data_IF_745455963818
#
_entry.id   IF_745455963818
#
_cell.length_a   1.000
_cell.length_b   1.000
_cell.length_c   1.000
_cell.angle_alpha   90.00
_cell.angle_beta   90.00
_cell.angle_gamma   90.00
#
_symmetry.space_group_name_H-M   'P 1'
#
loop_
_entity.id
_entity.type
_entity.pdbx_description
1 polymer ?
#
# COMPACT_ATOMS: atom_id res chain seq x y z
N UNK A 1 -6.60 22.42 -10.67
CA UNK A 1 -5.49 21.75 -9.53
C UNK A 1 -6.34 21.63 -7.84
N UNK A 2 -6.58 20.15 -7.46
CA UNK A 2 -7.32 19.58 -5.96
C UNK A 2 -6.40 18.94 -5.36
N UNK A 3 -6.65 18.41 -4.54
CA UNK A 3 -6.06 17.79 -3.48
C UNK A 3 -6.83 16.72 -3.43
N UNK A 4 -6.69 15.86 -3.85
CA UNK A 4 -7.34 14.05 -3.90
C UNK A 4 -7.14 12.91 -3.14
N UNK A 5 -6.10 13.36 -2.26
CA UNK A 5 -6.00 12.67 -1.07
C UNK A 5 -4.64 13.42 0.21
N UNK A 6 -4.95 12.71 1.18
CA UNK A 6 -3.67 13.03 2.29
C UNK A 6 -3.57 12.21 3.45
N UNK A 7 -2.43 12.02 3.44
CA UNK A 7 -1.66 11.16 4.36
C UNK A 7 -1.39 11.93 5.49
N UNK A 8 -0.32 11.06 6.27
CA UNK A 8 0.48 12.15 7.32
C UNK A 8 1.74 12.82 7.24
N UNK A 9 2.52 12.47 5.85
CA UNK A 9 3.62 12.80 5.66
C UNK A 9 3.49 13.45 4.22
N UNK A 10 2.23 12.98 3.26
CA UNK A 10 2.12 13.54 1.82
C UNK A 10 0.73 13.86 1.40
N UNK A 11 0.95 14.78 0.80
CA UNK A 11 -0.72 15.03 -0.53
C UNK A 11 -0.55 14.73 -1.65
N UNK A 12 -1.38 14.10 -2.14
CA UNK A 12 -1.67 13.58 -4.00
C UNK A 12 -2.68 15.12 -4.19
N UNK A 13 -2.00 15.53 -5.50
CA UNK A 13 -2.78 17.00 -6.15
C UNK A 13 -2.62 16.31 -6.87
N UNK A 14 -4.20 16.40 -8.00
CA UNK A 14 -4.22 16.15 -9.49
C UNK A 14 -4.04 17.35 -9.69
N UNK A 15 -3.19 17.55 -10.50
CA UNK A 15 -2.50 18.82 -11.95
C UNK A 15 -2.24 18.28 -12.51
N UNK A 16 -2.58 19.36 -14.21
CA UNK A 16 -2.29 18.69 -15.80
C UNK A 16 -2.93 17.75 -16.13
N UNK A 17 -2.33 16.52 -16.44
CA UNK A 17 -2.56 15.47 -16.86
C UNK A 17 -3.52 14.63 -16.15
N UNK A 18 -4.60 14.07 -16.48
CA UNK A 18 -5.68 12.97 -15.79
C UNK A 18 -5.22 11.78 -14.98
N UNK A 19 -4.20 11.25 -15.76
CA UNK A 19 -3.16 9.74 -15.70
C UNK A 19 -2.34 10.16 -14.76
N UNK A 20 -1.95 11.49 -13.84
CA UNK A 20 -0.79 11.92 -13.14
C UNK A 20 -1.37 12.25 -12.01
N UNK A 21 -0.56 11.79 -11.09
CA UNK A 21 -0.95 12.71 -9.79
C UNK A 21 0.27 13.47 -9.31
N UNK A 22 0.58 14.24 -8.59
CA UNK A 22 1.75 15.05 -7.91
C UNK A 22 1.53 14.94 -6.53
N UNK A 23 2.34 13.98 -6.14
CA UNK A 23 2.59 13.52 -4.24
C UNK A 23 3.53 15.02 -3.91
N UNK A 24 3.47 15.55 -2.86
CA UNK A 24 4.06 16.73 -2.50
C UNK A 24 4.22 15.71 -0.84
N UNK A 25 5.56 16.05 -0.54
CA UNK A 25 5.96 15.68 1.12
C UNK A 25 5.37 17.52 1.70
N UNK A 26 4.95 17.25 2.72
CA UNK A 26 4.10 18.03 4.28
C UNK A 26 4.61 17.41 5.31
N UNK A 27 5.19 16.55 5.66
CA UNK A 27 5.86 16.39 6.56
C UNK A 27 6.29 17.06 8.05
N UNK A 28 7.17 17.76 7.28
CA UNK A 28 7.87 19.27 7.97
C UNK A 28 6.89 20.23 7.26
N UNK A 29 5.92 20.74 8.53
CA UNK A 29 5.02 21.97 7.97
C UNK A 29 6.16 23.75 8.25
N UNK A 30 6.89 23.68 8.71
CA UNK A 30 8.15 24.79 8.92
C UNK A 30 8.83 25.24 7.75
N UNK A 31 9.24 24.41 6.86
CA UNK A 31 10.04 24.42 5.74
C UNK A 31 9.99 23.63 4.40
N UNK A 32 9.97 23.95 3.37
CA UNK A 32 10.00 23.28 2.51
C UNK A 32 10.79 22.21 1.63
N UNK A 33 12.77 22.96 2.07
CA UNK A 33 13.95 22.22 2.09
C UNK A 33 13.59 20.89 2.49
N UNK A 34 13.21 20.90 3.76
CA UNK A 34 13.45 19.58 4.60
C UNK A 34 12.11 18.64 3.76
N UNK A 35 11.09 19.41 3.31
CA UNK A 35 10.35 18.18 2.61
C UNK A 35 11.24 17.75 0.90
N UNK A 36 11.96 18.54 0.44
CA UNK A 36 12.36 18.54 -0.69
C UNK A 36 13.28 17.34 -0.81
N UNK A 37 14.10 17.37 0.65
CA UNK A 37 15.37 16.81 1.19
C UNK A 37 14.85 15.13 0.74
N UNK A 38 13.57 14.98 2.01
CA UNK A 38 12.98 13.75 1.84
C UNK A 38 12.48 13.19 0.85
N UNK A 39 11.71 14.15 -0.18
CA UNK A 39 11.48 13.64 -1.08
C UNK A 39 12.30 13.25 -2.61
N UNK A 40 13.37 13.18 -1.78
CA UNK A 40 14.93 13.06 -3.01
C UNK A 40 15.32 11.36 -1.98
N UNK A 41 15.59 11.97 -1.08
CA UNK A 41 15.63 10.46 -0.48
C UNK A 41 14.67 9.36 -0.82
N UNK A 42 13.61 9.65 -0.78
CA UNK A 42 12.63 8.58 -1.11
C UNK A 42 12.71 8.08 -2.13
N UNK A 43 12.65 8.93 -3.55
CA UNK A 43 12.55 8.45 -4.53
C UNK A 43 14.04 7.36 -5.49
N UNK A 44 15.21 7.82 -4.26
CA UNK A 44 16.60 6.85 -4.34
C UNK A 44 15.81 5.72 -3.48
N UNK A 45 15.78 6.04 -2.51
CA UNK A 45 15.51 4.37 -1.79
C UNK A 45 14.25 3.76 -2.38
N UNK A 46 13.48 4.03 -3.39
CA UNK A 46 12.33 3.17 -3.73
C UNK A 46 12.91 2.90 -4.89
N UNK A 47 13.58 3.43 -5.89
CA UNK A 47 14.35 3.40 -7.30
C UNK A 47 16.07 2.05 -6.83
N UNK A 48 16.21 1.90 -5.77
CA UNK A 48 17.71 1.50 -4.98
C UNK A 48 17.02 -0.15 -4.41
N UNK A 49 16.23 0.44 -3.19
CA UNK A 49 15.99 -1.17 -2.45
C UNK A 49 14.51 -1.52 -2.73
N UNK A 50 13.79 -0.69 -3.36
CA UNK A 50 12.06 -1.48 -3.53
C UNK A 50 11.64 -2.19 -4.64
N UNK A 51 11.77 -0.75 -5.83
CA UNK A 51 11.51 -1.25 -7.40
C UNK A 51 12.38 -2.65 -7.47
N UNK A 52 13.29 -2.96 -7.23
CA UNK A 52 14.34 -4.60 -8.03
C UNK A 52 13.62 -6.00 -7.75
N UNK A 53 12.96 -5.37 -6.05
CA UNK A 53 12.50 -6.61 -5.41
C UNK A 53 10.69 -6.76 -6.35
N UNK A 54 10.04 -5.90 -6.71
CA UNK A 54 8.73 -5.99 -6.91
C UNK A 54 8.50 -6.41 -8.38
N UNK A 55 9.58 -6.28 -9.54
CA UNK A 55 9.44 -7.49 -10.37
C UNK A 55 8.78 -6.87 -11.37
N UNK A 56 8.26 -5.44 -11.23
CA UNK A 56 8.19 -4.57 -12.37
C UNK A 56 6.10 -3.89 -12.23
N UNK A 57 6.26 -4.63 -10.59
CA UNK A 57 4.68 -4.31 -10.27
C UNK A 57 4.51 -3.28 -9.53
N UNK A 58 6.12 -2.01 -9.50
CA UNK A 58 6.15 -0.71 -8.90
C UNK A 58 4.84 0.22 -9.44
N UNK A 59 3.96 1.13 -9.19
CA UNK A 59 3.44 2.11 -9.77
C UNK A 59 4.57 2.68 -10.63
N UNK A 60 4.02 3.74 -12.01
CA UNK A 60 4.98 4.38 -12.38
C UNK A 60 5.34 5.57 -11.71
N UNK A 61 6.25 5.84 -11.25
CA UNK A 61 6.46 7.24 -10.56
C UNK A 61 7.95 7.77 -10.94
N UNK A 62 8.11 9.51 -10.86
CA UNK A 62 9.56 9.75 -11.38
C UNK A 62 9.00 10.99 -9.94
N UNK A 63 10.62 11.64 -10.30
CA UNK A 63 10.95 12.79 -9.36
C UNK A 63 10.92 13.86 -10.57
N UNK A 64 10.42 15.34 -10.08
CA UNK A 64 10.15 16.14 -11.37
C UNK A 64 10.11 17.41 -10.54
N UNK A 65 10.94 18.40 -10.85
CA UNK A 65 10.74 19.72 -10.18
C UNK A 65 9.85 20.50 -11.02
N UNK A 66 8.83 21.16 -9.76
CA UNK A 66 7.87 21.72 -10.16
C UNK A 66 8.33 23.35 -9.54
N UNK A 67 8.08 24.46 -10.56
CA UNK A 67 8.34 25.68 -9.80
C UNK A 67 6.94 25.83 -8.43
N UNK A 68 7.52 26.38 -7.33
CA UNK A 68 7.27 26.25 -6.02
C UNK A 68 5.79 27.42 -5.91
N UNK A 69 5.46 28.54 -7.40
CA UNK A 69 4.87 29.59 -7.53
C UNK A 69 3.66 28.50 -7.94
N UNK A 70 4.06 27.91 -8.79
CA UNK A 70 2.52 26.85 -9.01
C UNK A 70 1.87 26.28 -8.37
N UNK A 71 2.78 25.26 -6.83
CA UNK A 71 1.88 24.65 -6.03
C UNK A 71 1.56 26.04 -4.76
N UNK A 72 2.30 26.94 -4.60
CA UNK A 72 1.84 27.47 -3.54
C UNK A 72 0.64 28.25 -2.95
N UNK A 73 -0.56 28.02 -3.70
CA UNK A 73 -1.80 28.29 -3.54
C UNK A 73 -2.67 26.73 -2.52
N UNK A 74 -1.73 25.71 -2.93
CA UNK A 74 -2.23 24.37 -2.22
C UNK A 74 -1.16 24.48 -0.79
N UNK A 75 0.49 24.41 -0.81
CA UNK A 75 1.17 24.21 0.01
C UNK A 75 1.14 25.37 1.20
N UNK A 76 0.75 26.25 0.50
CA UNK A 76 0.66 26.89 2.26
C UNK A 76 -0.12 26.72 3.20
N UNK A 77 -1.10 25.77 3.08
CA UNK A 77 -2.13 25.20 3.74
C UNK A 77 -1.23 24.65 4.85
N UNK A 78 -0.26 23.54 3.80
CA UNK A 78 0.42 22.73 4.65
C UNK A 78 2.19 23.03 5.39
N UNK A 79 2.32 23.93 4.24
CA UNK A 79 3.85 24.28 4.81
C UNK A 79 3.74 25.99 5.40
N UNK A 80 4.53 26.27 6.19
CA UNK A 80 4.11 27.88 6.37
C UNK A 80 5.65 28.48 5.72
N UNK A 81 6.86 28.13 5.67
CA UNK A 81 7.61 28.41 4.52
C UNK A 81 8.10 28.08 3.31
N UNK A 82 7.60 28.35 2.40
CA UNK A 82 8.17 28.02 1.12
C UNK A 82 9.90 28.60 0.65
N UNK A 83 10.61 27.86 1.20
CA UNK A 83 12.22 28.85 1.48
C UNK A 83 12.46 28.31 -0.61
N UNK A 84 12.43 27.86 -0.96
CA UNK A 84 12.65 27.32 -2.10
C UNK A 84 12.00 27.43 -3.17
N UNK A 85 12.29 27.29 -4.41
CA UNK A 85 11.91 28.28 -5.86
C UNK A 85 11.33 27.15 -5.91
N UNK A 86 11.59 26.06 -6.01
CA UNK A 86 11.35 24.37 -6.41
C UNK A 86 10.32 23.71 -5.64
N UNK A 87 9.66 22.88 -6.03
CA UNK A 87 9.18 22.20 -5.09
C UNK A 87 9.44 20.56 -5.76
N UNK A 88 10.22 19.66 -4.97
CA UNK A 88 10.51 18.07 -5.39
C UNK A 88 9.29 17.35 -5.51
N UNK A 89 8.89 16.95 -6.45
CA UNK A 89 7.21 16.14 -6.48
C UNK A 89 7.29 14.73 -7.14
N UNK A 90 6.65 13.73 -6.80
CA UNK A 90 7.08 12.96 -7.06
C UNK A 90 5.94 12.20 -8.01
N UNK A 91 5.52 12.89 -9.11
CA UNK A 91 4.49 11.96 -10.32
C UNK A 91 4.70 10.79 -10.46
N UNK A 92 3.42 10.57 -10.06
CA UNK A 92 2.97 9.04 -10.08
C UNK A 92 1.62 8.87 -10.63
N UNK A 93 1.52 7.36 -11.37
CA UNK A 93 0.83 7.19 -12.23
C UNK A 93 -1.38 7.11 -11.52
N UNK A 94 -2.05 7.85 -11.94
CA UNK A 94 -3.20 7.90 -11.09
C UNK A 94 -3.72 6.39 -11.45
N UNK A 95 -3.63 5.40 -10.61
CA UNK A 95 -4.48 4.00 -10.70
C UNK A 95 -6.07 4.18 -10.91
N UNK A 96 -6.61 5.33 -9.92
CA UNK A 96 -8.14 5.15 -10.24
C UNK A 96 -8.64 6.00 -10.60
N UNK A 97 -8.07 6.66 -11.89
CA UNK A 97 -8.60 7.69 -12.79
C UNK A 97 -9.48 7.53 -13.83
N UNK A 98 -10.94 7.18 -13.33
CA UNK A 98 -12.06 7.99 -13.89
C UNK A 98 -13.14 6.99 -14.64
N UNK A 99 -12.28 5.47 -14.28
CA UNK A 99 -13.08 4.40 -15.23
C UNK A 99 -13.94 3.63 -14.67
N UNK A 100 -13.61 3.63 -13.35
CA UNK A 100 -14.38 2.99 -12.18
C UNK A 100 -14.40 3.77 -11.00
N UNK A 101 -15.53 4.36 -10.96
CA UNK A 101 -16.10 5.27 -10.23
C UNK A 101 -17.06 5.02 -9.00
N UNK A 102 -17.64 3.87 -9.28
CA UNK A 102 -18.74 3.31 -8.56
C UNK A 102 -18.13 2.69 -7.47
N UNK A 103 -17.96 2.96 -6.10
CA UNK A 103 -17.13 2.34 -5.04
C UNK A 103 -18.45 1.16 -4.59
N UNK A 104 -18.09 -0.12 -4.87
CA UNK A 104 -18.89 -1.49 -4.28
C UNK A 104 -18.67 -1.46 -3.32
N UNK A 105 -17.33 -2.19 -2.46
CA UNK A 105 -17.30 -2.01 -0.83
C UNK A 105 -16.22 -1.01 -0.51
N UNK A 106 -16.21 -1.01 0.46
CA UNK A 106 -15.48 -0.25 1.27
C UNK A 106 -15.17 -0.44 2.71
N UNK A 107 -14.06 -1.36 3.17
CA UNK A 107 -13.27 -1.80 3.96
C UNK A 107 -11.89 -0.71 4.10
N UNK A 108 -11.41 -1.24 5.30
CA UNK A 108 -10.12 -0.89 5.75
C UNK A 108 -9.37 -1.47 5.29
N UNK A 109 -9.22 -2.30 4.65
CA UNK A 109 -8.47 -3.67 3.83
C UNK A 109 -8.66 -3.69 2.11
N UNK A 110 -10.24 -3.50 1.96
CA UNK A 110 -10.19 -3.45 0.63
C UNK A 110 -11.21 -2.29 0.07
N UNK A 111 -10.92 -1.96 -0.68
CA UNK A 111 -12.14 -1.11 -1.76
C UNK A 111 -12.24 -1.68 -2.95
N UNK A 112 -13.32 -1.94 -3.47
CA UNK A 112 -14.07 -2.47 -5.07
C UNK A 112 -14.44 -1.05 -5.57
N UNK A 113 -13.97 -1.04 -6.92
CA UNK A 113 -14.76 0.23 -7.77
C UNK A 113 -15.18 -0.47 -9.15
N UNK A 114 -16.04 -0.12 -9.75
CA UNK A 114 -16.46 -0.68 -11.09
C UNK A 114 -17.12 0.69 -11.69
N UNK A 115 -17.34 0.28 -12.90
CA UNK A 115 -17.09 1.62 -14.27
C UNK A 115 -19.19 0.65 -14.47
N UNK A 116 -19.90 1.34 -14.72
CA UNK A 116 -21.45 1.47 -14.78
C UNK A 116 -21.85 -0.29 -14.95
N UNK A 117 -20.88 -0.61 -16.06
CA UNK A 117 -21.79 -1.83 -16.72
C UNK A 117 -20.44 -2.64 -16.19
N UNK A 118 -19.95 -2.58 -15.60
CA UNK A 118 -18.66 -3.66 -14.99
C UNK A 118 -17.34 -3.93 -16.08
N UNK A 119 -17.35 -3.10 -17.06
CA UNK A 119 -16.40 -3.38 -18.13
C UNK A 119 -15.20 -3.00 -17.45
N UNK A 120 -14.96 -2.42 -16.37
CA UNK A 120 -13.60 -2.06 -15.64
C UNK A 120 -14.07 -2.50 -14.05
N UNK A 121 -13.01 -3.45 -13.27
CA UNK A 121 -13.11 -3.76 -11.67
C UNK A 121 -12.16 -3.34 -11.30
N UNK A 122 -11.73 -2.56 -10.32
CA UNK A 122 -10.69 -1.67 -9.41
C UNK A 122 -10.74 -2.20 -7.90
N UNK A 123 -9.58 -3.34 -7.87
CA UNK A 123 -9.50 -3.59 -6.24
C UNK A 123 -8.63 -2.74 -5.65
N UNK A 124 -8.99 -1.93 -4.76
CA UNK A 124 -7.08 -1.39 -3.80
C UNK A 124 -7.46 -2.15 -2.62
N UNK A 125 -6.25 -2.93 -2.35
CA UNK A 125 -6.01 -3.66 -1.53
C UNK A 125 -4.78 -3.62 -0.21
N UNK A 126 -4.71 -3.69 0.71
CA UNK A 126 -3.66 -3.47 1.73
C UNK A 126 -3.86 -4.91 2.33
N UNK A 127 -2.99 -5.60 1.80
CA UNK A 127 -2.35 -7.04 2.32
C UNK A 127 -2.01 -7.42 3.81
N UNK A 128 -1.59 -6.44 4.32
CA UNK A 128 -0.72 -5.99 5.58
C UNK A 128 0.57 -7.74 5.60
N UNK A 129 0.18 -7.69 6.57
CA UNK A 129 1.34 -8.82 6.85
C UNK A 129 0.70 -9.99 5.95
N UNK A 130 1.29 -10.78 5.00
CA UNK A 130 0.80 -11.57 4.19
C UNK A 130 2.06 -13.07 4.79
N UNK A 131 3.05 -12.97 5.04
CA UNK A 131 3.87 -13.90 6.12
C UNK A 131 3.86 -13.29 7.45
N UNK A 132 3.77 -13.96 8.39
CA UNK A 132 3.80 -14.12 9.82
C UNK A 132 4.79 -15.41 10.09
N UNK A 133 4.76 -15.46 11.02
CA UNK A 133 5.83 -16.21 11.90
C UNK A 133 5.46 -16.90 13.41
N UNK A 134 3.52 -16.59 13.80
CA UNK A 134 3.12 -17.06 14.89
C UNK A 134 2.00 -18.12 14.30
N UNK A 135 1.37 -18.76 15.48
CA UNK A 135 0.47 -19.62 15.15
C UNK A 135 -0.54 -19.23 14.79
N UNK A 136 -0.92 -18.11 15.32
CA UNK A 136 -1.99 -17.06 14.50
C UNK A 136 -2.08 -16.09 13.84
N UNK A 137 -2.90 -15.32 13.46
CA UNK A 137 -3.04 -14.41 12.35
C UNK A 137 -3.07 -13.29 12.95
N UNK A 138 -1.57 -12.66 12.41
CA UNK A 138 -1.50 -11.41 13.35
C UNK A 138 -2.45 -10.12 12.53
N UNK A 139 -2.81 -10.06 11.29
CA UNK A 139 -3.77 -9.04 11.05
C UNK A 139 -5.12 -9.49 11.80
N UNK A 140 -5.65 -10.47 11.45
CA UNK A 140 -7.24 -10.59 11.95
C UNK A 140 -6.98 -10.54 13.57
N UNK A 141 -6.17 -10.87 14.22
CA UNK A 141 -5.89 -10.60 15.69
C UNK A 141 -5.62 -9.22 16.31
N UNK A 142 -5.34 -8.61 14.78
CA UNK A 142 -4.97 -7.16 15.14
C UNK A 142 -6.02 -6.10 15.14
N UNK A 143 -6.63 -6.99 13.79
CA UNK A 143 -8.19 -6.22 13.30
C UNK A 143 -9.51 -6.49 14.10
N UNK A 144 -9.11 -7.62 14.85
CA UNK A 144 -10.41 -7.71 16.12
C UNK A 144 -9.84 -6.77 17.53
N UNK A 145 -8.60 -6.41 17.58
CA UNK A 145 -8.01 -5.83 18.57
C UNK A 145 -8.34 -4.54 18.34
N UNK A 146 -8.52 -4.00 16.63
CA UNK A 146 -9.02 -2.12 16.63
C UNK A 146 -10.81 -2.51 16.57
N UNK A 147 -11.70 -3.22 16.63
CA UNK A 147 -12.92 -3.89 16.40
C UNK A 147 -13.43 -4.25 15.25
N UNK A 148 -12.97 -4.33 14.16
CA UNK A 148 -12.81 -4.09 12.44
C UNK A 148 -13.31 -5.53 12.49
N UNK A 149 -14.79 -5.79 11.75
CA UNK A 149 -15.29 -6.80 11.19
C UNK A 149 -14.77 -7.54 9.95
N UNK A 150 -13.64 -7.55 9.67
CA UNK A 150 -13.11 -8.30 8.74
C UNK A 150 -13.64 -9.40 8.57
N UNK A 151 -14.01 -10.26 7.45
CA UNK A 151 -14.85 -11.20 7.38
C UNK A 151 -13.66 -12.54 6.58
N UNK A 152 -12.70 -11.97 5.84
CA UNK A 152 -11.75 -12.07 4.85
C UNK A 152 -10.45 -12.07 5.26
N UNK A 153 -9.42 -12.73 4.59
CA UNK A 153 -7.93 -12.97 5.31
C UNK A 153 -7.03 -13.06 4.24
N UNK A 154 -6.43 -12.01 3.87
CA UNK A 154 -5.11 -12.35 2.29
C UNK A 154 -4.50 -13.88 2.62
N UNK A 155 -4.05 -14.06 3.77
CA UNK A 155 -3.52 -15.52 4.02
C UNK A 155 -4.46 -16.60 3.48
N UNK A 156 -5.94 -16.41 3.84
CA UNK A 156 -6.42 -17.54 3.34
C UNK A 156 -6.58 -17.37 2.29
N UNK A 157 -6.55 -16.27 1.48
CA UNK A 157 -6.29 -16.09 0.22
C UNK A 157 -5.27 -16.58 -0.92
N UNK A 158 -4.03 -16.16 -0.21
CA UNK A 158 -3.08 -17.13 -0.93
C UNK A 158 -3.17 -18.80 -0.56
N UNK A 159 -3.86 -19.27 0.52
CA UNK A 159 -3.99 -20.43 0.18
C UNK A 159 -5.07 -21.21 -0.38
N UNK A 160 -5.99 -20.42 -0.92
CA UNK A 160 -7.45 -20.84 -1.12
C UNK A 160 -7.62 -19.34 -1.84
N UNK A 161 -8.00 -19.71 -3.31
CA UNK A 161 -7.97 -18.78 -4.10
C UNK A 161 -9.34 -18.41 -3.92
N UNK A 162 -10.41 -19.70 -3.80
CA UNK A 162 -11.86 -19.63 -3.76
C UNK A 162 -12.76 -18.72 -2.39
N UNK A 163 -11.45 -18.29 -1.45
CA UNK A 163 -11.65 -17.44 -0.68
C UNK A 163 -11.79 -16.02 -0.68
N UNK A 164 -11.44 -15.78 -2.30
CA UNK A 164 -11.99 -14.34 -3.41
C UNK A 164 -13.93 -14.48 -2.86
N UNK A 165 -14.33 -14.86 -3.01
CA UNK A 165 -15.78 -15.44 -2.94
C UNK A 165 -16.28 -14.56 -1.25
N UNK A 166 -15.39 -15.21 -0.48
CA UNK A 166 -15.89 -14.40 1.02
C UNK A 166 -15.18 -13.04 0.63
N UNK A 167 -14.22 -12.46 0.46
CA UNK A 167 -13.43 -11.29 -0.34
C UNK A 167 -14.56 -10.39 -0.37
N UNK A 168 -15.13 -10.35 -1.87
CA UNK A 168 -15.73 -9.77 -2.42
C UNK A 168 -17.51 -9.61 -1.55
N UNK A 169 -17.69 -8.70 -1.81
CA UNK A 169 -19.01 -8.45 -0.88
C UNK A 169 -20.14 -8.51 -2.46
N UNK A 170 -20.94 -9.13 -2.41
CA UNK A 170 -22.25 -9.42 -3.54
C UNK A 170 -21.06 -10.18 -4.65
N UNK A 171 -20.45 -10.90 -4.17
CA UNK A 171 -19.65 -12.06 -5.21
C UNK A 171 -20.70 -12.52 -6.52
N UNK A 172 -21.40 -12.85 -6.45
CA UNK A 172 -22.28 -12.88 -7.83
C UNK A 172 -22.43 -12.19 -8.89
N UNK A 173 -22.47 -10.66 -8.06
CA UNK A 173 -22.31 -9.44 -9.16
C UNK A 173 -21.69 -9.01 -10.28
N UNK A 174 -20.22 -9.90 -9.49
CA UNK A 174 -19.47 -9.80 -10.78
C UNK A 174 -19.83 -10.48 -12.21
N UNK A 175 -18.85 -10.40 -12.99
CA UNK A 175 -18.80 -10.92 -14.54
C UNK A 175 -18.08 -11.99 -14.21
N UNK A 176 -18.21 -13.54 -14.74
CA UNK A 176 -17.79 -14.53 -14.87
C UNK A 176 -16.58 -14.80 -15.30
N UNK A 177 -16.47 -13.72 -16.39
CA UNK A 177 -15.09 -13.23 -16.84
C UNK A 177 -14.15 -13.08 -15.90
N UNK A 178 -14.33 -11.57 -15.04
CA UNK A 178 -13.22 -10.86 -13.99
C UNK A 178 -13.04 -12.10 -12.86
N UNK A 179 -13.95 -13.06 -12.67
CA UNK A 179 -14.15 -14.26 -11.69
C UNK A 179 -12.86 -14.94 -11.90
N UNK A 180 -13.17 -15.72 -13.33
CA UNK A 180 -12.27 -16.48 -13.88
C UNK A 180 -11.16 -15.95 -13.71
N UNK A 181 -10.35 -14.53 -14.64
CA UNK A 181 -9.43 -14.09 -14.71
C UNK A 181 -8.70 -13.89 -13.34
N UNK A 182 -9.39 -13.85 -12.37
CA UNK A 182 -8.84 -12.76 -10.94
C UNK A 182 -8.22 -14.16 -10.56
N UNK A 183 -9.24 -15.48 -10.21
CA UNK A 183 -8.88 -16.42 -10.14
C UNK A 183 -7.80 -17.40 -10.61
N UNK A 184 -7.56 -17.27 -11.60
CA UNK A 184 -6.10 -18.02 -12.44
C UNK A 184 -5.55 -17.08 -12.04
N UNK A 185 -5.08 -15.28 -11.80
CA UNK A 185 -3.97 -14.86 -11.43
C UNK A 185 -4.21 -15.35 -9.83
N UNK A 186 -4.91 -15.46 -9.05
CA UNK A 186 -4.39 -15.82 -7.87
C UNK A 186 -3.84 -17.38 -7.45
N UNK A 187 -4.36 -18.13 -8.36
CA UNK A 187 -3.17 -19.38 -8.60
C UNK A 187 -2.01 -19.19 -9.06
N UNK A 188 -1.73 -18.52 -9.97
CA UNK A 188 -0.70 -18.29 -10.51
C UNK A 188 0.61 -17.82 -9.74
N UNK A 189 1.85 -18.63 -9.82
CA UNK A 189 2.93 -18.72 -8.69
C UNK A 189 3.51 -16.60 -8.55
N UNK A 190 3.53 -16.10 -9.49
CA UNK A 190 3.89 -15.12 -9.80
C UNK A 190 2.79 -13.73 -10.02
N UNK A 191 1.98 -14.28 -9.10
CA UNK A 191 0.48 -13.13 -8.12
C UNK A 191 1.69 -12.30 -7.23
N UNK A 192 0.41 -10.85 -6.66
CA UNK A 192 1.33 -10.09 -5.88
C UNK A 192 1.50 -10.60 -4.57
N UNK A 193 0.63 -11.23 -4.23
CA UNK A 193 0.68 -11.82 -2.44
C UNK A 193 1.72 -12.89 -2.35
N UNK A 194 1.98 -13.71 -3.69
CA UNK A 194 3.10 -14.85 -3.34
C UNK A 194 4.08 -14.00 -3.85
N UNK A 195 4.53 -12.61 -4.33
CA UNK A 195 5.89 -12.10 -3.95
C UNK A 195 5.57 -11.52 -3.16
N UNK A 196 5.19 -10.95 -2.53
CA UNK A 196 5.08 -10.20 -1.44
C UNK A 196 5.26 -11.21 0.10
N UNK A 197 4.56 -12.06 0.62
CA UNK A 197 5.06 -13.57 1.04
C UNK A 197 6.24 -13.88 1.13
N UNK A 198 6.98 -13.84 -0.04
CA UNK A 198 8.00 -14.45 -0.54
C UNK A 198 9.35 -13.43 0.12
N UNK A 199 9.06 -12.59 -0.38
CA UNK A 199 9.92 -10.79 0.19
C UNK A 199 9.92 -10.89 1.68
N UNK A 200 8.62 -10.94 2.08
CA UNK A 200 8.42 -10.67 3.59
C UNK A 200 8.82 -11.87 4.46
N UNK A 201 8.59 -12.93 3.58
CA UNK A 201 9.55 -14.20 4.63
C UNK A 201 11.11 -13.87 4.72
N UNK A 202 11.79 -14.03 3.59
CA UNK A 202 13.18 -13.84 3.81
C UNK A 202 13.56 -12.48 4.49
N UNK A 203 13.19 -11.47 4.49
CA UNK A 203 12.85 -9.99 5.01
C UNK A 203 13.33 -10.50 6.72
N UNK A 204 12.19 -11.28 6.64
CA UNK A 204 12.13 -12.02 8.42
C UNK A 204 12.63 -12.71 8.83
N UNK A 205 13.75 -13.48 8.22
CA UNK A 205 14.68 -14.26 8.65
C UNK A 205 15.94 -13.31 8.86
N UNK A 206 16.16 -12.69 8.34
CA UNK A 206 17.52 -11.57 8.02
C UNK A 206 17.10 -10.50 9.39
N UNK A 207 16.07 -10.11 10.19
CA UNK A 207 15.73 -9.07 11.09
C UNK A 207 15.66 -9.67 12.78
N UNK A 208 15.67 -8.64 13.33
CA UNK A 208 15.18 -8.96 14.81
C UNK A 208 13.72 -9.17 14.64
N UNK A 209 13.16 -9.78 15.21
CA UNK A 209 11.70 -9.75 15.86
C UNK A 209 11.24 -8.84 16.72
N UNK A 210 9.92 -7.64 15.86
CA UNK A 210 9.71 -6.97 16.72
C UNK A 210 9.75 -7.01 18.34
N UNK A 211 9.27 -7.88 18.40
CA UNK A 211 8.73 -8.16 20.69
C UNK A 211 10.39 -8.08 21.01
N UNK A 212 11.74 -8.50 20.27
CA UNK A 212 13.22 -8.39 20.63
C UNK A 212 13.96 -6.88 20.40
N UNK A 213 13.38 -5.90 19.51
CA UNK A 213 13.69 -4.80 19.54
C UNK A 213 13.78 -3.80 20.97
N UNK A 214 15.05 -3.37 21.34
CA UNK A 214 15.40 -2.61 22.51
C UNK A 214 15.78 -1.73 22.05
N UNK A 215 16.36 -0.95 21.44
CA UNK A 215 16.72 0.06 20.57
C UNK A 215 16.59 0.87 19.42
N UNK A 216 17.02 2.17 19.10
CA UNK A 216 16.92 2.36 17.70
C UNK A 216 18.02 1.65 16.63
N UNK A 217 19.01 1.46 17.47
CA UNK A 217 20.22 1.11 16.60
C UNK A 217 19.76 -0.59 16.15
N UNK A 218 19.28 -1.27 16.76
CA UNK A 218 18.75 -2.52 16.44
C UNK A 218 17.34 -2.99 14.92
N UNK A 219 17.52 -1.09 14.71
CA UNK A 219 16.87 -1.36 13.67
C UNK A 219 17.43 -1.36 11.87
N UNK A 220 17.58 -2.01 11.44
CA UNK A 220 18.51 -2.64 10.26
C UNK A 220 17.66 -1.81 9.04
N UNK A 221 18.36 -2.07 8.38
CA UNK A 221 17.34 -1.36 6.90
C UNK A 221 16.68 -2.32 6.13
N UNK A 222 16.75 -3.90 5.98
CA UNK A 222 16.05 -4.95 6.41
C UNK A 222 14.33 -4.87 7.10
N UNK A 223 14.69 -4.43 8.40
CA UNK A 223 13.24 -4.47 8.88
C UNK A 223 12.66 -2.89 8.72
N UNK A 224 13.08 -2.13 7.95
CA UNK A 224 12.54 -1.03 7.29
C UNK A 224 11.46 -1.12 6.12
N UNK A 225 12.65 -2.00 5.48
CA UNK A 225 12.01 -2.74 4.00
C UNK A 225 10.69 -3.49 4.04
N UNK A 226 11.14 -4.38 5.50
CA UNK A 226 9.86 -5.32 6.14
C UNK A 226 9.09 -4.63 6.37
N UNK A 227 8.61 -3.82 7.29
CA UNK A 227 8.29 -2.38 7.43
C UNK A 227 7.53 -2.01 6.54
N UNK A 228 8.26 -1.44 5.58
CA UNK A 228 7.55 -0.82 4.61
C UNK A 228 6.92 -2.13 3.58
N UNK A 229 6.80 -3.24 3.55
CA UNK A 229 6.55 -3.99 2.20
C UNK A 229 4.97 -4.72 3.37
N UNK A 230 4.81 -4.49 4.13
CA UNK A 230 4.15 -4.85 5.28
C UNK A 230 2.79 -3.76 5.55
N UNK A 231 2.93 -2.77 4.77
CA UNK A 231 2.26 -1.72 4.34
C UNK A 231 1.67 -1.06 3.05
N UNK A 232 2.32 -1.86 2.50
CA UNK A 232 1.63 -1.40 0.48
C UNK A 232 0.57 -1.61 0.56
N UNK A 233 0.27 -0.49 -0.76
CA UNK A 233 -1.60 -0.55 -1.25
C UNK A 233 -1.08 -1.00 -2.21
N UNK A 234 -1.83 -2.57 -2.53
CA UNK A 234 -2.23 -2.96 -4.04
C UNK A 234 -3.46 -2.50 -5.02
N UNK A 235 -3.28 -2.23 -6.28
CA UNK A 235 -4.39 -2.18 -6.81
C UNK A 235 -3.92 -3.20 -7.86
N UNK A 236 -5.32 -3.77 -8.47
CA UNK A 236 -5.99 -4.90 -9.39
C UNK A 236 -7.18 -4.47 -10.30
N UNK A 237 -6.53 -4.06 -11.06
CA UNK A 237 -6.99 -3.71 -12.63
C UNK A 237 -7.78 -4.90 -13.70
N UNK A 238 -9.50 -5.34 -13.34
CA UNK A 238 -9.32 -5.64 -14.75
C UNK A 238 -10.63 -4.96 -15.32
N UNK A 239 -9.92 -5.34 -17.28
CA UNK A 239 -10.70 -4.56 -18.20
C UNK A 239 -11.12 -5.45 -19.27
N UNK A 240 -13.13 -5.80 -19.69
CA UNK A 240 -13.09 -6.66 -20.37
C UNK A 240 -13.06 -7.17 -21.59
N UNK A 241 -12.55 -5.64 -22.36
CA UNK A 241 -12.17 -5.57 -23.77
C UNK A 241 -11.29 -6.57 -24.04
N UNK A 242 -10.12 -6.25 -23.21
CA UNK A 242 -9.15 -7.52 -23.62
C UNK A 242 -8.90 -8.68 -22.78
N UNK A 243 -10.00 -8.43 -21.39
CA UNK A 243 -9.84 -9.72 -20.13
C UNK A 243 -8.67 -9.72 -20.14
N UNK A 244 -7.61 -8.45 -19.35
CA UNK A 244 -6.21 -8.35 -18.90
C UNK A 244 -6.67 -7.72 -17.54
N UNK A 245 -5.44 -8.70 -16.50
CA UNK A 245 -5.34 -7.81 -15.12
C UNK A 245 -4.04 -6.94 -15.74
N UNK A 246 -4.18 -5.75 -14.74
CA UNK A 246 -3.36 -4.85 -14.59
C UNK A 246 -2.74 -4.44 -13.08
N UNK A 247 -1.67 -4.79 -12.50
CA UNK A 247 -1.43 -5.05 -11.14
C UNK A 247 -0.60 -3.98 -10.84
N UNK A 248 -0.57 -2.98 -9.71
CA UNK A 248 0.67 -2.46 -9.32
C UNK A 248 0.23 -1.73 -7.73
N UNK A 249 1.75 -1.27 -7.49
CA UNK A 249 1.79 -1.14 -5.85
C UNK A 249 2.69 -0.02 -5.47
N UNK A 250 1.70 0.28 -4.55
CA UNK A 250 2.31 1.88 -4.37
C UNK A 250 2.65 2.15 -2.82
N UNK A 251 2.27 2.96 -1.95
CA UNK A 251 2.93 2.92 -0.29
C UNK A 251 3.92 2.55 -0.16
N UNK A 252 5.28 2.95 -0.79
CA UNK A 252 6.52 2.20 -0.69
C UNK A 252 7.65 3.29 -0.19
N UNK A 253 6.92 3.92 0.82
CA UNK A 253 7.99 5.41 1.28
C UNK A 253 8.95 4.43 2.35
N UNK A 254 10.12 4.93 2.70
CA UNK A 254 11.49 4.58 3.54
C UNK A 254 10.28 5.06 4.68
N UNK A 255 10.14 4.09 5.66
CA UNK A 255 9.71 4.34 7.04
C UNK A 255 11.14 4.78 7.91
N UNK A 256 10.32 5.78 8.99
CA UNK A 256 11.64 6.39 9.80
C UNK A 256 12.02 5.38 10.73
N UNK A 257 13.52 5.26 11.22
CA UNK A 257 13.28 4.40 12.15
C UNK A 257 12.42 4.52 13.52
N UNK A 258 12.13 5.99 13.92
CA UNK A 258 11.50 6.33 15.16
C UNK A 258 10.30 5.76 15.29
N UNK A 259 9.54 5.05 14.10
CA UNK A 259 8.81 4.28 14.57
C UNK A 259 8.70 2.73 15.22
N UNK A 260 9.68 2.22 15.37
CA UNK A 260 9.83 1.13 16.24
C UNK A 260 9.31 1.06 17.42
N UNK A 261 9.42 2.02 18.19
CA UNK A 261 8.69 2.51 19.44
C UNK A 261 6.91 2.01 18.94
N UNK A 262 6.22 2.02 18.13
CA UNK A 262 5.16 2.11 17.81
C UNK A 262 4.35 0.77 17.07
N UNK A 263 5.54 0.24 16.64
CA UNK A 263 5.42 -1.03 16.47
C UNK A 263 6.14 -2.28 17.40
N UNK A 264 6.77 -1.88 18.28
CA UNK A 264 6.79 -2.64 19.57
C UNK A 264 5.59 -2.58 20.63
N UNK A 265 5.13 -1.41 20.58
CA UNK A 265 3.76 -1.13 21.43
C UNK A 265 2.73 -1.91 20.59
N UNK A 266 2.24 -1.73 19.25
CA UNK A 266 1.40 -2.32 18.80
C UNK A 266 1.54 -4.00 19.01
N UNK A 267 2.62 -4.50 18.61
CA UNK A 267 3.25 -6.40 19.08
C UNK A 267 2.54 -6.70 20.48
N UNK A 268 3.13 -5.88 21.39
CA UNK A 268 2.63 -5.78 22.61
C UNK A 268 1.35 -5.88 23.22
N UNK A 269 0.35 -5.02 22.38
CA UNK A 269 -0.93 -4.85 22.25
C UNK A 269 -1.75 -6.37 21.79
N UNK A 270 -1.22 -6.81 20.95
CA UNK A 270 -1.57 -8.10 19.77
C UNK A 270 -1.44 -8.84 20.51
N UNK A 271 0.16 -9.24 20.78
CA UNK A 271 0.26 -10.38 22.35
C UNK A 271 -0.17 -10.24 23.32
N UNK A 272 -0.72 -9.35 23.78
CA UNK A 272 -2.15 -9.65 24.77
C UNK A 272 -2.91 -9.97 24.69
N UNK A 273 -3.46 -9.72 23.90
CA UNK A 273 -4.98 -9.56 22.90
C UNK A 273 -6.00 -11.35 22.88
N UNK A 274 -7.03 -11.63 22.65
CA UNK A 274 -7.11 -12.91 21.87
C UNK A 274 -6.53 -12.98 20.87
N UNK A 275 -6.67 -13.81 20.53
CA UNK A 275 -5.55 -14.81 19.03
C UNK A 275 -6.64 -15.14 18.09
N UNK A 276 -6.66 -14.65 16.62
CA UNK A 276 -7.26 -15.68 15.63
C UNK A 276 -6.74 -16.51 15.14
N UNK A 277 -7.18 -17.60 14.71
CA UNK A 277 -6.44 -18.94 14.11
C UNK A 277 -7.08 -19.23 12.71
N UNK A 278 -6.19 -19.94 11.86
CA UNK A 278 -7.03 -20.04 11.13
C UNK A 278 -6.84 -21.74 10.18
N UNK A 279 -7.71 -22.41 10.30
CA UNK A 279 -7.48 -23.96 10.25
C UNK A 279 -6.45 -24.38 9.18
N UNK A 280 -5.45 -23.37 8.69
CA UNK A 280 -4.55 -23.96 7.62
C UNK A 280 -3.30 -23.36 7.34
N UNK A 281 -2.16 -23.50 8.91
CA UNK A 281 -0.63 -23.24 8.84
C UNK A 281 0.07 -24.16 9.70
N UNK A 282 0.10 -25.61 8.41
CA UNK A 282 0.89 -26.38 7.97
C UNK A 282 1.15 -26.28 6.80
#
# INVERSE_FOLDING_TARGET
>A
MRVVGRGGANVLIEYGHPNWLWRCCVRWPHLLSLNNAYTIENIHYIKNNVEPLLRGLLCPMELTDVSTDVLRPILNIFISELDEKVVKVIKIKNLASKIATNLIQNDHLLKSYCSQNFQTILLELKPKWIYYDTDYCRNCTHNALKGRETKYCYNQLLMNSSHLETMLVDYERYPNEFKATILEYLRNANNVFKILYQLQRKLTENTIPIKNLRSIHDIKDDLLLLMTLRDVTCFIEWNSTGNTLCVHIVDVDLKPKEKWTHWTKTQCQVESGEKIFHTSSK
#
